data_IF_388691669505
#
_entry.id   IF_388691669505
#
_cell.length_a   1.000
_cell.length_b   1.000
_cell.length_c   1.000
_cell.angle_alpha   90.00
_cell.angle_beta   90.00
_cell.angle_gamma   90.00
#
_symmetry.space_group_name_H-M   'P 1'
#
loop_
_entity.id
_entity.type
_entity.pdbx_description
1 polymer ?
#
# COMPACT_ATOMS: atom_id res chain seq x y z
N UNK A 1 21.70 27.87 -3.13
CA UNK A 1 21.45 26.90 -2.43
C UNK A 1 22.46 26.84 -0.81
N UNK A 2 23.21 27.43 -0.58
CA UNK A 2 24.25 27.61 0.87
C UNK A 2 23.64 28.46 1.85
N UNK A 3 22.40 29.35 1.85
CA UNK A 3 22.10 30.09 2.84
C UNK A 3 20.78 29.32 3.68
N UNK A 4 20.56 28.14 3.15
CA UNK A 4 19.46 27.30 3.99
C UNK A 4 20.21 26.11 5.13
N UNK A 5 21.29 26.16 4.47
CA UNK A 5 22.36 25.20 5.08
C UNK A 5 22.75 26.08 6.31
N UNK A 6 23.14 27.92 6.51
CA UNK A 6 23.61 28.34 7.20
C UNK A 6 22.99 28.68 8.64
N UNK A 7 21.51 28.73 8.30
CA UNK A 7 20.63 28.70 9.71
C UNK A 7 21.13 27.20 10.25
N UNK A 8 21.02 25.98 9.77
CA UNK A 8 21.04 24.49 10.12
C UNK A 8 22.39 25.27 11.41
N UNK A 9 23.29 25.16 10.21
CA UNK A 9 24.99 25.44 11.23
C UNK A 9 24.77 26.17 12.26
N UNK A 10 24.24 27.24 12.11
CA UNK A 10 23.49 28.16 13.18
C UNK A 10 23.21 27.85 14.05
N UNK A 11 22.50 26.99 14.46
CA UNK A 11 21.31 26.58 15.43
C UNK A 11 22.22 25.13 16.32
N UNK A 12 22.77 24.49 15.44
CA UNK A 12 23.78 23.72 16.00
C UNK A 12 25.06 24.34 16.44
N UNK A 13 25.80 25.58 16.10
CA UNK A 13 26.97 26.29 17.06
C UNK A 13 26.12 26.56 18.34
N UNK A 14 24.69 27.30 18.40
CA UNK A 14 24.26 27.57 19.48
C UNK A 14 23.61 26.67 20.28
N UNK A 15 23.41 25.38 20.24
CA UNK A 15 23.29 24.09 20.90
C UNK A 15 24.46 23.69 21.12
N UNK A 16 25.65 23.69 20.72
CA UNK A 16 26.94 23.19 21.41
C UNK A 16 27.37 24.56 22.52
N UNK A 17 27.15 25.84 22.36
CA UNK A 17 27.23 26.69 22.99
C UNK A 17 26.25 26.61 24.25
N UNK A 18 25.62 26.16 24.10
CA UNK A 18 24.62 26.06 25.65
C UNK A 18 25.47 24.60 26.36
N UNK A 19 26.40 23.93 25.76
CA UNK A 19 27.00 22.80 26.43
C UNK A 19 26.00 21.68 25.84
N UNK A 20 25.63 21.44 24.84
CA UNK A 20 24.41 20.17 24.80
C UNK A 20 26.02 19.27 23.77
N UNK A 21 26.06 18.26 24.39
CA UNK A 21 26.92 17.31 23.44
C UNK A 21 26.29 16.15 22.89
N UNK A 22 25.10 15.66 22.62
CA UNK A 22 24.44 15.17 21.96
C UNK A 22 23.56 15.75 20.96
N UNK A 23 23.63 15.38 19.82
CA UNK A 23 22.95 16.68 19.19
C UNK A 23 22.78 15.99 17.85
N UNK A 24 20.72 15.44 17.59
CA UNK A 24 20.74 14.84 16.38
C UNK A 24 20.47 16.02 15.38
N UNK A 25 20.77 15.88 14.06
CA UNK A 25 20.44 17.01 12.67
C UNK A 25 19.28 16.08 11.65
N UNK A 26 18.38 16.34 12.12
CA UNK A 26 17.42 15.43 10.72
C UNK A 26 17.64 16.60 9.71
N UNK A 27 18.14 15.40 8.72
CA UNK A 27 18.16 16.29 7.39
C UNK A 27 17.80 15.51 5.91
N UNK A 28 17.17 16.32 4.89
CA UNK A 28 17.13 16.11 3.84
C UNK A 28 18.40 15.67 3.31
N UNK A 29 18.28 14.24 2.55
CA UNK A 29 19.16 14.05 1.29
C UNK A 29 19.55 14.46 -0.09
N UNK A 30 19.02 15.34 -0.34
CA UNK A 30 19.18 16.46 -1.26
C UNK A 30 20.96 17.21 -1.13
N UNK A 31 21.21 17.76 -0.17
CA UNK A 31 22.05 18.62 0.10
C UNK A 31 23.02 18.31 1.35
N UNK A 32 23.23 16.65 1.83
CA UNK A 32 24.04 15.93 2.70
C UNK A 32 25.33 16.10 2.52
N UNK A 33 26.20 15.94 1.12
CA UNK A 33 27.61 16.23 1.25
C UNK A 33 27.72 18.24 1.46
N UNK A 34 27.23 19.21 1.20
CA UNK A 34 27.84 20.19 1.38
C UNK A 34 27.24 20.29 3.28
N UNK A 35 26.40 19.88 4.24
CA UNK A 35 26.24 20.02 5.65
C UNK A 35 27.26 19.01 6.18
N UNK A 36 27.97 17.59 5.32
CA UNK A 36 29.12 16.99 5.84
C UNK A 36 30.24 17.88 5.59
N UNK A 37 30.48 18.51 4.79
CA UNK A 37 32.08 19.28 4.95
C UNK A 37 31.89 20.27 5.64
N UNK A 38 31.21 21.43 5.68
CA UNK A 38 30.90 22.36 6.78
C UNK A 38 30.98 21.81 8.14
N UNK A 39 30.17 20.54 8.18
CA UNK A 39 30.75 19.92 10.07
C UNK A 39 32.11 19.66 10.44
N UNK A 40 32.95 19.13 9.07
CA UNK A 40 34.52 18.07 9.38
C UNK A 40 35.28 19.59 9.40
N UNK A 41 34.66 20.93 8.39
CA UNK A 41 35.50 22.52 8.47
C UNK A 41 35.67 23.08 9.46
N UNK A 42 34.20 23.16 10.15
CA UNK A 42 34.13 24.71 11.00
C UNK A 42 33.48 24.33 12.35
N UNK A 43 33.59 22.62 12.55
CA UNK A 43 33.54 22.24 14.18
C UNK A 43 34.43 20.83 13.81
N UNK A 44 35.32 20.65 13.16
CA UNK A 44 36.18 19.42 13.28
C UNK A 44 35.59 17.88 14.13
N UNK A 45 34.49 18.07 12.93
CA UNK A 45 33.67 16.49 13.34
C UNK A 45 34.05 15.61 12.54
N UNK A 46 34.42 14.15 13.05
CA UNK A 46 35.24 13.45 12.61
C UNK A 46 33.82 12.43 12.11
N UNK A 47 33.22 11.77 11.14
CA UNK A 47 31.90 10.82 11.54
C UNK A 47 32.58 9.37 11.94
N UNK A 48 31.75 8.92 12.71
CA UNK A 48 32.08 8.00 13.64
C UNK A 48 31.66 6.48 12.92
N UNK A 49 30.78 6.78 12.19
CA UNK A 49 29.87 5.84 11.70
C UNK A 49 28.35 6.09 11.08
N UNK A 50 28.26 5.06 9.66
CA UNK A 50 27.00 5.34 8.60
C UNK A 50 26.32 4.33 9.17
N UNK A 51 24.95 4.56 9.91
CA UNK A 51 24.07 3.46 9.95
C UNK A 51 22.87 3.41 8.81
N UNK A 52 22.41 2.99 8.42
CA UNK A 52 21.32 2.74 7.15
C UNK A 52 19.97 2.26 7.91
N UNK A 53 19.06 3.05 8.31
CA UNK A 53 17.69 2.82 8.98
C UNK A 53 17.26 2.17 7.56
N UNK A 54 15.93 1.24 7.61
CA UNK A 54 15.13 0.57 7.04
C UNK A 54 13.75 1.88 7.10
N UNK A 55 13.34 2.49 6.22
CA UNK A 55 12.57 3.98 6.02
C UNK A 55 11.09 2.94 6.37
N UNK A 56 10.84 1.85 5.54
CA UNK A 56 9.59 1.06 5.71
C UNK A 56 9.81 -0.04 5.68
N UNK A 57 8.96 -1.11 5.79
CA UNK A 57 9.08 -2.62 5.84
C UNK A 57 7.70 -3.07 6.22
N UNK A 58 7.45 -3.45 4.08
CA UNK A 58 6.69 -4.24 4.50
C UNK A 58 6.52 -5.51 4.26
N UNK A 59 5.39 -5.88 5.50
CA UNK A 59 5.97 -7.23 5.54
C UNK A 59 4.55 -7.76 4.83
N UNK A 60 5.11 -9.11 3.85
CA UNK A 60 4.03 -9.86 3.24
C UNK A 60 3.63 -10.84 3.99
N UNK A 61 1.68 -10.43 4.65
CA UNK A 61 1.41 -11.29 5.15
C UNK A 61 1.17 -12.44 4.38
N UNK A 62 1.09 -13.52 4.67
CA UNK A 62 0.97 -15.16 4.37
C UNK A 62 -0.53 -15.20 4.51
N UNK A 63 -0.96 -15.69 3.80
CA UNK A 63 -2.21 -15.73 3.72
C UNK A 63 -2.64 -17.24 4.72
N UNK A 64 -3.49 -17.04 5.76
CA UNK A 64 -3.53 -18.05 6.80
C UNK A 64 -4.19 -19.09 6.22
N UNK A 65 -4.05 -20.13 6.77
CA UNK A 65 -5.22 -21.27 6.53
C UNK A 65 -6.44 -21.49 6.35
N UNK A 66 -7.13 -20.85 7.35
CA UNK A 66 -8.52 -20.33 7.31
C UNK A 66 -8.86 -19.28 6.16
N UNK A 67 -8.34 -18.17 5.22
CA UNK A 67 -8.99 -17.72 4.18
C UNK A 67 -8.38 -18.51 3.04
N UNK A 68 -7.29 -19.66 3.25
CA UNK A 68 -7.34 -20.92 2.05
C UNK A 68 -8.68 -21.41 1.59
N UNK A 69 -9.26 -22.45 3.37
CA UNK A 69 -10.17 -23.18 3.25
C UNK A 69 -11.60 -22.66 3.04
N UNK A 70 -11.51 -21.03 3.41
CA UNK A 70 -12.73 -20.71 3.09
C UNK A 70 -12.72 -20.22 1.28
N UNK A 71 -11.81 -19.92 0.34
CA UNK A 71 -11.40 -20.00 -0.66
C UNK A 71 -12.38 -21.04 -1.11
N UNK A 72 -11.54 -22.46 -0.76
CA UNK A 72 -11.81 -23.56 -1.32
C UNK A 72 -13.21 -24.23 -1.15
N UNK A 73 -13.65 -23.83 0.01
CA UNK A 73 -15.03 -24.02 0.39
C UNK A 73 -15.89 -23.38 -0.92
N UNK A 74 -16.04 -21.76 -0.73
CA UNK A 74 -16.82 -21.13 -1.42
C UNK A 74 -17.02 -20.55 -3.02
N UNK A 75 -15.74 -21.07 -3.44
CA UNK A 75 -15.41 -21.27 -5.13
C UNK A 75 -16.44 -22.03 -5.73
N UNK A 76 -16.73 -23.67 -4.81
CA UNK A 76 -16.95 -24.63 -5.98
C UNK A 76 -18.95 -24.19 -5.43
N UNK A 77 -18.92 -23.46 -4.12
CA UNK A 77 -20.91 -23.12 -3.98
C UNK A 77 -21.47 -21.88 -4.46
N UNK A 78 -20.60 -21.33 -5.04
CA UNK A 78 -20.63 -20.25 -5.93
C UNK A 78 -21.01 -21.03 -7.19
N UNK A 79 -19.97 -21.68 -7.65
CA UNK A 79 -20.31 -22.34 -9.53
C UNK A 79 -21.30 -23.17 -9.51
N UNK A 80 -21.56 -24.10 -8.25
CA UNK A 80 -22.99 -24.33 -8.13
C UNK A 80 -24.33 -24.04 -8.11
N UNK A 81 -23.86 -22.85 -7.68
CA UNK A 81 -25.44 -21.69 -7.38
C UNK A 81 -25.25 -21.17 -8.61
N UNK A 82 -23.93 -20.62 -9.55
CA UNK A 82 -24.43 -20.07 -10.87
C UNK A 82 -25.01 -20.79 -12.45
N UNK A 83 -24.52 -22.70 -11.37
CA UNK A 83 -25.24 -23.63 -12.64
C UNK A 83 -26.91 -24.14 -12.42
N UNK A 84 -27.24 -23.59 -10.97
CA UNK A 84 -28.68 -24.06 -10.88
C UNK A 84 -29.41 -23.00 -11.60
N UNK A 85 -28.92 -21.55 -11.09
CA UNK A 85 -29.53 -20.32 -11.75
C UNK A 85 -30.04 -20.63 -13.23
N UNK A 86 -28.85 -21.02 -14.20
CA UNK A 86 -28.35 -21.58 -15.25
C UNK A 86 -30.03 -22.96 -15.89
N UNK A 87 -30.20 -23.22 -15.33
CA UNK A 87 -30.97 -24.57 -15.60
C UNK A 87 -32.47 -23.45 -15.17
N UNK A 88 -32.28 -23.12 -13.86
CA UNK A 88 -34.16 -22.61 -13.49
C UNK A 88 -34.86 -21.37 -15.16
N UNK A 89 -33.61 -20.63 -15.58
CA UNK A 89 -33.56 -19.46 -16.00
C UNK A 89 -34.35 -20.32 -17.81
N UNK A 90 -33.39 -21.48 -18.04
CA UNK A 90 -33.92 -22.16 -19.23
C UNK A 90 -34.90 -22.73 -18.97
N UNK A 91 -35.46 -23.52 -17.65
CA UNK A 91 -37.02 -23.84 -17.51
C UNK A 91 -37.86 -22.76 -17.67
N UNK A 92 -37.49 -21.37 -17.24
CA UNK A 92 -38.65 -20.89 -16.93
C UNK A 92 -38.55 -19.84 -18.37
N UNK A 93 -37.96 -19.92 -19.16
CA UNK A 93 -38.29 -19.41 -20.37
C UNK A 93 -38.62 -20.35 -21.35
N UNK A 94 -38.61 -21.87 -21.30
CA UNK A 94 -39.18 -22.66 -22.03
C UNK A 94 -40.77 -22.85 -21.74
N UNK A 95 -41.03 -22.68 -20.78
CA UNK A 95 -42.21 -22.30 -20.04
C UNK A 95 -43.09 -21.29 -20.46
N UNK A 96 -42.51 -20.09 -20.36
CA UNK A 96 -42.76 -18.95 -20.91
C UNK A 96 -43.39 -19.43 -22.52
N UNK A 97 -42.07 -19.63 -23.24
CA UNK A 97 -42.51 -19.88 -24.46
C UNK A 97 -43.32 -20.99 -25.08
N UNK A 98 -43.80 -21.84 -24.11
CA UNK A 98 -44.83 -22.41 -24.26
C UNK A 98 -46.27 -22.11 -24.17
N UNK A 99 -45.98 -21.59 -23.17
CA UNK A 99 -47.55 -20.42 -22.61
C UNK A 99 -47.47 -19.30 -23.79
N UNK A 100 -47.07 -18.50 -24.29
CA UNK A 100 -47.55 -17.34 -25.56
C UNK A 100 -47.18 -18.21 -26.39
N UNK A 101 -47.17 -19.57 -27.11
CA UNK A 101 -47.37 -20.11 -28.01
C UNK A 101 -48.61 -20.98 -28.11
N UNK A 102 -49.11 -21.27 -27.38
CA UNK A 102 -50.19 -21.41 -26.66
C UNK A 102 -51.11 -20.55 -26.79
N UNK A 103 -51.74 -19.64 -26.59
CA UNK A 103 -51.85 -18.08 -26.40
C UNK A 103 -52.73 -17.56 -27.72
N UNK A 104 -50.79 -17.23 -28.69
CA UNK A 104 -50.65 -16.77 -29.54
C UNK A 104 -51.52 -17.67 -30.64
N UNK A 105 -51.75 -19.36 -30.56
CA UNK A 105 -52.27 -19.89 -31.28
C UNK A 105 -53.90 -19.67 -31.30
N UNK A 106 -53.97 -19.49 -29.89
CA UNK A 106 -56.11 -19.02 -29.56
C UNK A 106 -56.04 -17.81 -30.28
N UNK A 107 -55.24 -16.49 -30.52
CA UNK A 107 -55.20 -15.97 -30.88
C UNK A 107 -55.58 -15.26 -32.64
N UNK A 108 -55.49 -16.78 -33.01
CA UNK A 108 -55.44 -17.22 -34.40
C UNK A 108 -56.56 -17.39 -35.12
N UNK A 109 -57.12 -17.91 -34.06
CA UNK A 109 -58.86 -19.09 -34.52
C UNK A 109 -59.85 -17.76 -34.18
#
# INVERSE_FOLDING_TARGET
>A
IGERNRVAIERLRSAMDKGHNKIAILYGSYHMPDLGRRLREEFDLIPSGVEWLTAWFISQRKANNLTIMALLIISPVLLLDLCWWKLFIRIAVNCGSKVLRYVGNYKMI
#
